data_IF_377421692590
#
_entry.id   IF_377421692590
#
_cell.length_a   1.000
_cell.length_b   1.000
_cell.length_c   1.000
_cell.angle_alpha   90.00
_cell.angle_beta   90.00
_cell.angle_gamma   90.00
#
_symmetry.space_group_name_H-M   'P 1'
#
loop_
_entity.id
_entity.type
_entity.pdbx_description
1 polymer ?
#
# COMPACT_ATOMS: atom_id res chain seq x y z
N UNK A 1 3.39 -5.70 5.33
CA UNK A 1 2.44 -6.41 5.54
C UNK A 1 1.70 -4.72 4.79
N UNK A 2 0.44 -5.41 3.86
CA UNK A 2 -0.68 -4.67 3.84
C UNK A 2 -1.90 -4.28 4.63
N UNK A 3 -1.80 -3.26 4.81
CA UNK A 3 -3.54 -2.40 4.97
C UNK A 3 -4.40 -1.97 4.18
N UNK A 4 -5.11 -1.73 4.27
CA UNK A 4 -6.46 -1.51 3.38
C UNK A 4 -7.43 -0.37 4.39
N UNK A 5 -7.55 0.81 4.08
CA UNK A 5 -8.86 1.17 5.00
C UNK A 5 -8.08 2.87 5.46
N UNK A 6 -8.49 3.46 6.52
CA UNK A 6 -8.25 4.60 7.09
C UNK A 6 -7.15 4.72 7.89
N UNK A 7 -6.56 3.57 7.99
CA UNK A 7 -5.57 3.61 9.06
C UNK A 7 -5.40 4.12 10.60
N UNK A 8 -6.50 4.20 10.65
CA UNK A 8 -6.89 5.10 12.36
C UNK A 8 -6.72 6.73 12.37
N UNK A 9 -6.73 7.40 10.84
CA UNK A 9 -5.94 8.66 10.42
C UNK A 9 -7.02 9.25 9.81
N UNK A 10 -8.72 8.94 9.76
CA UNK A 10 -9.68 9.27 9.46
C UNK A 10 -9.55 10.78 8.86
N UNK A 11 -9.24 12.06 9.46
CA UNK A 11 -9.36 13.44 9.54
C UNK A 11 -8.20 13.35 8.24
N UNK A 12 -7.26 12.62 7.97
CA UNK A 12 -6.12 12.73 6.78
C UNK A 12 -6.98 12.08 5.68
N UNK A 13 -7.38 11.13 5.38
CA UNK A 13 -8.36 10.26 4.34
C UNK A 13 -9.36 11.47 4.15
N UNK A 14 -9.91 12.63 5.18
CA UNK A 14 -10.95 13.37 4.64
C UNK A 14 -10.42 14.93 3.94
N UNK A 15 -9.45 15.45 4.23
CA UNK A 15 -8.59 16.44 3.98
C UNK A 15 -8.32 15.66 2.44
N UNK A 16 -7.68 14.54 2.54
CA UNK A 16 -7.29 14.21 1.01
C UNK A 16 -8.30 13.59 -0.10
N UNK A 17 -9.69 13.94 0.37
CA UNK A 17 -10.77 13.53 -0.66
C UNK A 17 -10.77 11.89 -0.54
N UNK A 18 -10.69 11.09 -0.02
CA UNK A 18 -10.28 9.44 -0.03
C UNK A 18 -11.52 9.04 0.97
N UNK A 19 -11.35 7.67 0.74
CA UNK A 19 -12.35 6.75 1.56
C UNK A 19 -11.07 6.20 2.45
N UNK A 20 -9.85 5.95 1.88
CA UNK A 20 -8.91 5.01 2.21
C UNK A 20 -7.72 4.49 1.26
N UNK A 21 -6.77 4.18 2.40
CA UNK A 21 -5.61 3.62 0.84
C UNK A 21 -5.23 2.29 1.12
N UNK A 22 -4.37 1.68 0.60
CA UNK A 22 -3.76 0.52 0.72
C UNK A 22 -2.52 0.90 0.86
N UNK A 23 -1.83 0.66 2.15
CA UNK A 23 -0.48 0.69 2.37
C UNK A 23 0.26 -0.29 2.94
N UNK A 24 1.46 -0.41 2.02
CA UNK A 24 2.59 -1.26 2.31
C UNK A 24 4.06 -0.30 3.49
N UNK A 25 3.77 -1.74 4.71
CA UNK A 25 4.60 -0.93 5.00
C UNK A 25 5.88 -2.18 5.47
N UNK A 26 6.96 -1.00 6.05
CA UNK A 26 8.87 -2.45 5.52
C UNK A 26 8.88 -2.02 6.70
N UNK A 27 10.10 -2.97 7.32
CA UNK A 27 10.69 -3.20 8.83
C UNK A 27 12.48 -3.29 8.54
N UNK A 28 13.05 -3.20 9.19
CA UNK A 28 14.35 -3.79 9.60
C UNK A 28 14.66 -5.08 8.45
N UNK A 29 13.63 -5.93 8.72
CA UNK A 29 13.74 -7.40 8.24
C UNK A 29 13.33 -7.92 7.16
N UNK A 30 12.92 -6.49 6.28
CA UNK A 30 12.54 -6.65 5.14
C UNK A 30 13.88 -6.46 4.08
N UNK A 31 13.80 -7.24 2.79
CA UNK A 31 14.85 -6.98 1.55
C UNK A 31 14.52 -6.32 0.65
N UNK A 32 15.04 -5.86 -0.49
CA UNK A 32 15.19 -5.33 -1.72
C UNK A 32 14.38 -5.94 -2.26
N UNK A 33 14.65 -7.29 -2.49
CA UNK A 33 13.80 -8.24 -3.30
C UNK A 33 12.53 -8.53 -3.32
N UNK A 34 11.76 -8.63 -1.82
CA UNK A 34 10.54 -8.53 -1.47
C UNK A 34 10.13 -7.20 -2.05
N UNK A 35 10.76 -6.07 -2.04
CA UNK A 35 10.18 -4.61 -2.46
C UNK A 35 10.13 -5.02 -3.94
N UNK A 36 11.26 -5.29 -4.66
CA UNK A 36 11.10 -5.54 -6.29
C UNK A 36 9.67 -6.79 -6.52
N UNK A 37 9.46 -7.55 -6.14
CA UNK A 37 8.48 -8.78 -6.05
C UNK A 37 6.95 -7.91 -6.16
N UNK A 38 6.93 -6.99 -4.74
CA UNK A 38 5.89 -6.51 -4.58
C UNK A 38 5.26 -5.44 -5.59
N UNK A 39 6.38 -4.95 -6.51
CA UNK A 39 6.15 -3.55 -7.19
C UNK A 39 5.96 -4.30 -8.68
N UNK A 40 6.73 -5.42 -9.01
CA UNK A 40 5.89 -6.27 -10.48
C UNK A 40 4.66 -6.92 -10.16
N UNK A 41 4.34 -7.44 -9.02
CA UNK A 41 3.04 -8.28 -8.54
C UNK A 41 1.65 -7.14 -8.72
N UNK A 42 2.18 -5.99 -7.82
CA UNK A 42 0.99 -4.68 -8.27
C UNK A 42 0.93 -4.06 -9.69
N UNK A 43 2.05 -4.03 -10.40
CA UNK A 43 1.77 -3.75 -11.78
C UNK A 43 1.38 -4.47 -12.52
N UNK A 44 1.64 -5.59 -12.10
CA UNK A 44 0.60 -6.62 -13.59
C UNK A 44 -0.85 -7.04 -12.89
N UNK A 45 -0.89 -6.43 -11.69
CA UNK A 45 -2.45 -6.65 -10.96
C UNK A 45 -3.07 -5.20 -11.97
N UNK A 46 -2.29 -4.12 -12.20
CA UNK A 46 -2.91 -2.95 -12.66
C UNK A 46 -3.25 -3.03 -14.13
N UNK A 47 -2.41 -3.85 -14.98
CA UNK A 47 -2.71 -3.83 -15.87
C UNK A 47 -3.50 -5.60 -16.78
N UNK A 48 -4.27 -6.01 -15.83
CA UNK A 48 -5.04 -6.90 -15.41
C UNK A 48 -6.70 -6.75 -15.83
N UNK A 49 -6.73 -4.96 -15.04
CA UNK A 49 -7.86 -4.34 -14.95
C UNK A 49 -8.32 -3.68 -15.89
#
# INVERSE_FOLDING_TARGET
>A
AVRAGHHCAMPLMRRLGVVGTSRATFSVFNSPDEVSLFLATVAGLHSAL
#
